data_IF_601878984480
#
_entry.id   IF_601878984480
#
_cell.length_a   1.000
_cell.length_b   1.000
_cell.length_c   1.000
_cell.angle_alpha   90.00
_cell.angle_beta   90.00
_cell.angle_gamma   90.00
#
_symmetry.space_group_name_H-M   'P 1'
#
loop_
_entity.id
_entity.type
_entity.pdbx_description
1 polymer ?
#
# COMPACT_ATOMS: atom_id res chain seq x y z
N UNK A 1 -15.96 -11.79 -5.28
CA UNK A 1 -14.46 -11.63 -4.78
C UNK A 1 -13.33 -11.96 -5.85
N UNK A 2 -12.43 -11.58 -6.85
CA UNK A 2 -11.67 -12.15 -7.35
C UNK A 2 -10.89 -13.15 -6.42
N UNK A 3 -10.50 -13.96 -7.17
CA UNK A 3 -9.24 -15.24 -6.17
C UNK A 3 -7.86 -14.11 -6.05
N UNK A 4 -7.34 -13.22 -6.26
CA UNK A 4 -6.33 -12.57 -6.84
C UNK A 4 -5.81 -11.44 -5.72
N UNK A 5 -6.78 -10.94 -5.30
CA UNK A 5 -6.54 -10.07 -3.80
C UNK A 5 -6.01 -10.64 -2.57
N UNK A 6 -5.16 -10.18 -2.16
CA UNK A 6 -4.30 -10.76 -0.87
C UNK A 6 -3.86 -9.33 0.13
N UNK A 7 -3.39 -9.95 0.86
CA UNK A 7 -3.21 -8.85 2.20
C UNK A 7 -2.27 -9.84 2.84
N UNK A 8 -1.52 -9.81 3.69
CA UNK A 8 -0.45 -10.04 4.79
C UNK A 8 0.12 -8.69 5.43
N UNK A 9 -0.54 -9.28 6.70
CA UNK A 9 -0.05 -8.03 7.83
C UNK A 9 1.04 -8.70 8.50
N UNK A 10 2.08 -7.90 9.31
CA UNK A 10 2.81 -8.54 10.10
C UNK A 10 3.00 -6.78 11.21
N UNK A 11 3.52 -7.15 12.13
CA UNK A 11 4.35 -6.10 13.23
C UNK A 11 4.99 -6.71 13.84
N UNK A 12 6.23 -6.13 13.49
CA UNK A 12 7.33 -6.79 14.85
C UNK A 12 7.09 -6.01 16.37
N UNK A 13 7.36 -7.31 17.17
CA UNK A 13 6.82 -7.11 18.36
C UNK A 13 8.19 -6.21 19.30
N UNK A 14 9.33 -6.20 19.06
CA UNK A 14 9.91 -5.60 19.62
C UNK A 14 10.31 -3.62 19.22
N UNK A 15 10.06 -3.55 17.66
CA UNK A 15 10.06 -2.19 17.27
C UNK A 15 8.69 -1.51 16.68
N UNK A 16 7.39 -2.50 17.39
CA UNK A 16 6.59 -2.04 16.93
C UNK A 16 6.19 -1.51 15.58
N UNK A 17 6.97 -1.72 14.11
CA UNK A 17 6.62 -1.22 13.26
C UNK A 17 6.13 -2.62 12.59
N UNK A 18 5.13 -1.88 11.43
CA UNK A 18 3.85 -2.69 10.86
C UNK A 18 4.40 -2.76 9.56
N UNK A 19 4.12 -4.13 9.07
CA UNK A 19 4.49 -4.22 7.06
C UNK A 19 3.26 -5.11 6.56
N UNK A 20 3.16 -4.18 5.80
CA UNK A 20 1.72 -4.74 4.61
C UNK A 20 2.62 -4.88 3.29
N UNK A 21 2.07 -5.85 3.12
CA UNK A 21 2.44 -6.69 1.80
C UNK A 21 0.93 -6.87 0.65
N UNK A 22 0.87 -6.02 0.03
CA UNK A 22 -0.81 -6.71 -0.76
C UNK A 22 -0.60 -6.22 -2.16
N UNK A 23 -1.88 -7.38 -2.85
CA UNK A 23 -1.97 -6.88 -4.05
C UNK A 23 -3.21 -6.91 -4.20
N UNK A 24 -4.10 -6.04 -5.27
CA UNK A 24 -4.79 -5.31 -6.05
C UNK A 24 -5.28 -5.10 -7.31
N UNK A 25 -5.80 -5.57 -7.43
CA UNK A 25 -6.10 -5.73 -9.53
C UNK A 25 -7.23 -4.44 -9.40
N UNK A 26 -7.91 -3.45 -8.74
CA UNK A 26 -8.36 -2.30 -8.93
C UNK A 26 -8.66 -1.38 -7.68
N UNK A 27 -8.97 -0.65 -7.87
CA UNK A 27 -9.41 1.03 -6.60
C UNK A 27 -9.57 0.03 -4.89
N UNK A 28 -8.39 0.41 -4.48
CA UNK A 28 -7.93 -0.50 -2.76
C UNK A 28 -8.49 0.23 -2.01
N UNK A 29 -8.51 1.90 -2.27
CA UNK A 29 -8.40 3.21 -0.95
C UNK A 29 -9.00 4.41 -1.37
N UNK A 30 -10.26 4.74 -0.91
CA UNK A 30 -10.14 6.30 -0.54
C UNK A 30 -9.10 7.02 -0.21
N UNK A 31 -9.03 8.18 -0.68
CA UNK A 31 -8.45 9.15 -0.45
C UNK A 31 -8.57 9.39 1.34
N UNK A 32 -7.70 9.41 2.20
CA UNK A 32 -7.42 9.50 3.41
C UNK A 32 -5.74 10.04 3.80
N UNK A 33 -5.51 9.73 5.45
CA UNK A 33 -4.52 10.15 5.88
C UNK A 33 -4.01 9.33 7.11
N UNK A 34 -2.63 9.48 7.71
CA UNK A 34 -2.48 9.12 8.78
C UNK A 34 -1.40 9.65 9.77
N UNK A 35 -1.57 9.78 10.99
CA UNK A 35 -0.52 10.01 12.37
C UNK A 35 0.66 9.67 11.94
N UNK A 36 1.45 8.94 11.47
CA UNK A 36 2.49 7.75 10.62
C UNK A 36 2.72 7.75 9.40
N UNK A 37 4.08 7.34 9.24
CA UNK A 37 4.63 7.46 7.94
C UNK A 37 4.44 6.05 7.45
N UNK A 38 4.48 5.88 6.47
CA UNK A 38 4.49 4.55 5.35
C UNK A 38 5.50 4.53 4.19
N UNK A 39 6.65 4.57 4.60
CA UNK A 39 7.47 4.10 2.93
C UNK A 39 6.94 2.10 2.24
N UNK A 40 6.31 2.87 0.82
CA UNK A 40 6.07 1.59 -0.12
C UNK A 40 7.00 1.26 -1.29
N UNK A 41 6.79 0.40 -1.61
CA UNK A 41 7.91 -0.36 -2.94
C UNK A 41 7.01 -1.05 -3.45
N UNK A 42 6.56 -0.72 -5.12
CA UNK A 42 6.04 -1.88 -5.69
C UNK A 42 6.77 -2.74 -6.37
N UNK A 43 6.64 -3.72 -5.46
CA UNK A 43 7.25 -4.91 -6.34
C UNK A 43 6.76 -5.60 -7.56
N UNK A 44 5.68 -5.22 -8.01
CA UNK A 44 4.67 -5.66 -9.26
C UNK A 44 4.07 -5.09 -9.66
N UNK A 45 3.90 -4.52 -11.16
CA UNK A 45 3.20 -4.07 -11.89
C UNK A 45 2.88 -2.43 -11.58
N UNK A 46 1.73 -1.60 -11.50
CA UNK A 46 1.91 -0.10 -11.44
C UNK A 46 1.41 -0.01 -10.30
N UNK A 47 1.25 0.95 -9.06
CA UNK A 47 0.62 2.05 -8.05
C UNK A 47 0.71 2.89 -8.31
N UNK A 48 -0.71 3.38 -8.64
CA UNK A 48 -1.34 4.98 -8.64
C UNK A 48 -1.70 5.04 -7.60
N UNK A 49 -1.56 6.53 -7.12
CA UNK A 49 -2.19 6.89 -5.69
C UNK A 49 -1.79 8.77 -6.39
N UNK A 50 -3.00 9.24 -5.16
CA UNK A 50 -3.13 10.62 -5.32
C UNK A 50 -2.19 11.22 -3.86
N UNK A 51 -1.43 12.60 -3.89
CA UNK A 51 -0.66 12.83 -2.51
C UNK A 51 -0.64 14.48 -3.21
N UNK A 52 -0.72 14.88 -2.07
CA UNK A 52 -0.63 16.27 -1.86
C UNK A 52 -1.26 17.10 -3.34
N UNK A 53 -2.66 16.30 -3.56
CA UNK A 53 -3.02 17.13 -5.36
C UNK A 53 -2.20 16.53 -6.13
N UNK A 54 -1.32 16.01 -6.59
CA UNK A 54 -0.71 15.64 -7.27
C UNK A 54 -0.83 14.19 -7.86
N UNK A 55 -0.91 13.14 -9.21
CA UNK A 55 -0.73 11.87 -9.19
C UNK A 55 0.86 10.89 -9.68
N UNK A 56 0.55 10.31 -8.57
CA UNK A 56 2.05 9.68 -8.38
C UNK A 56 1.58 7.79 -9.60
N UNK A 57 2.64 7.96 -9.99
CA UNK A 57 2.75 6.22 -10.71
C UNK A 57 3.97 5.88 -9.91
N UNK A 58 3.79 4.60 -9.21
CA UNK A 58 5.57 4.09 -8.79
C UNK A 58 5.26 2.66 -9.59
N UNK A 59 6.62 2.46 -9.94
CA UNK A 59 6.74 0.85 -10.57
C UNK A 59 7.92 0.29 -9.93
N UNK A 60 8.29 -0.84 -10.30
CA UNK A 60 9.66 -1.40 -9.60
C UNK A 60 10.50 -1.61 -10.45
#
# INVERSE_FOLDING_TARGET
>A
MTTHNWIDLAQDADTGIETLRAHFEDHAYDPHWHDSYLVGVTEQGVQQFHCRRAKHQSTP
#
